data_IF_769412387590
#
_entry.id   IF_769412387590
#
_cell.length_a   1.000
_cell.length_b   1.000
_cell.length_c   1.000
_cell.angle_alpha   90.00
_cell.angle_beta   90.00
_cell.angle_gamma   90.00
#
_symmetry.space_group_name_H-M   'P 1'
#
loop_
_entity.id
_entity.type
_entity.pdbx_description
1 polymer ?
#
# COMPACT_ATOMS: atom_id res chain seq x y z
N UNK A 1 -35.85 -60.04 -43.93
CA UNK A 1 -35.56 -58.86 -42.68
C UNK A 1 -34.42 -59.17 -41.62
N UNK A 2 -33.13 -58.15 -41.86
CA UNK A 2 -33.00 -57.17 -42.42
C UNK A 2 -31.17 -57.17 -41.91
N UNK A 3 -30.31 -57.50 -42.93
CA UNK A 3 -28.97 -57.53 -42.84
C UNK A 3 -28.60 -56.10 -43.14
N UNK A 4 -27.61 -55.84 -42.56
CA UNK A 4 -27.43 -54.21 -41.81
C UNK A 4 -26.63 -54.13 -42.61
N UNK A 5 -25.56 -53.21 -43.94
CA UNK A 5 -24.32 -53.06 -44.86
C UNK A 5 -23.73 -52.42 -43.83
N UNK A 6 -22.21 -53.28 -43.38
CA UNK A 6 -21.37 -52.53 -42.73
C UNK A 6 -20.73 -51.30 -43.72
N UNK A 7 -20.98 -50.09 -42.89
CA UNK A 7 -20.36 -48.69 -43.35
C UNK A 7 -19.18 -49.00 -44.07
N UNK A 8 -18.72 -48.57 -45.13
CA UNK A 8 -17.67 -47.80 -45.78
C UNK A 8 -16.72 -46.88 -44.90
N UNK A 9 -15.43 -47.19 -44.92
CA UNK A 9 -13.94 -46.31 -44.00
C UNK A 9 -13.56 -45.64 -45.27
N UNK A 10 -14.06 -44.24 -45.37
CA UNK A 10 -13.64 -43.32 -46.24
C UNK A 10 -11.80 -43.26 -45.45
N UNK A 11 -10.94 -43.47 -47.02
CA UNK A 11 -9.46 -43.53 -46.36
C UNK A 11 -9.39 -41.84 -46.00
N UNK A 12 -8.40 -41.69 -44.77
CA UNK A 12 -7.82 -40.10 -44.43
C UNK A 12 -6.73 -39.88 -45.48
N UNK A 13 -7.33 -38.52 -45.68
CA UNK A 13 -5.80 -37.73 -46.51
C UNK A 13 -4.74 -37.88 -45.86
N UNK A 14 -3.92 -38.28 -46.91
CA UNK A 14 -2.42 -38.34 -46.43
C UNK A 14 -1.50 -36.81 -45.96
N UNK A 15 -1.34 -36.70 -44.76
CA UNK A 15 -0.94 -35.54 -44.49
C UNK A 15 0.54 -35.41 -45.02
N UNK A 16 0.78 -34.38 -45.85
CA UNK A 16 2.06 -33.65 -46.22
C UNK A 16 3.35 -33.21 -44.95
N UNK A 17 4.01 -34.16 -44.80
CA UNK A 17 5.20 -34.20 -44.05
C UNK A 17 5.75 -33.24 -44.59
N UNK A 18 5.83 -31.65 -43.81
CA UNK A 18 6.64 -30.43 -43.59
C UNK A 18 7.70 -30.86 -43.34
N UNK A 19 8.94 -30.95 -44.35
CA UNK A 19 10.44 -30.91 -44.13
C UNK A 19 10.66 -29.58 -42.70
N UNK A 20 11.00 -30.20 -41.92
CA UNK A 20 11.54 -28.82 -41.09
C UNK A 20 12.95 -29.33 -41.09
N UNK A 21 13.32 -28.16 -41.61
CA UNK A 21 15.36 -27.57 -42.14
C UNK A 21 15.87 -27.41 -40.52
N UNK A 22 16.91 -27.99 -39.72
CA UNK A 22 17.25 -27.19 -38.87
C UNK A 22 18.36 -26.34 -39.14
N UNK A 23 17.50 -25.29 -38.19
CA UNK A 23 18.24 -23.88 -38.00
C UNK A 23 19.20 -24.18 -37.12
N UNK A 24 20.27 -24.09 -37.96
CA UNK A 24 22.24 -23.91 -37.00
C UNK A 24 21.73 -23.49 -35.84
N UNK A 25 22.44 -24.04 -34.57
CA UNK A 25 23.12 -23.04 -33.61
C UNK A 25 24.02 -21.65 -33.57
N UNK A 26 23.88 -20.40 -33.27
CA UNK A 26 24.51 -19.69 -33.33
C UNK A 26 24.42 -19.00 -31.81
N UNK A 27 24.62 -19.43 -30.62
CA UNK A 27 25.68 -18.54 -29.21
C UNK A 27 26.60 -18.93 -29.16
N UNK A 28 27.55 -17.83 -28.67
CA UNK A 28 27.55 -16.69 -28.20
C UNK A 28 28.60 -15.83 -28.64
N UNK A 29 28.12 -14.34 -27.93
CA UNK A 29 29.31 -13.21 -27.77
C UNK A 29 28.69 -12.16 -27.25
N UNK A 30 28.97 -11.94 -26.22
CA UNK A 30 29.26 -10.81 -25.55
C UNK A 30 28.63 -9.40 -26.09
N UNK A 31 28.00 -8.92 -26.12
CA UNK A 31 27.61 -7.22 -25.74
C UNK A 31 27.42 -6.67 -24.79
N UNK A 32 28.49 -6.16 -23.65
CA UNK A 32 28.16 -5.41 -22.85
C UNK A 32 28.52 -4.28 -23.24
N UNK A 33 27.80 -3.53 -23.90
CA UNK A 33 28.13 -1.87 -24.14
C UNK A 33 28.01 -1.16 -22.56
N UNK A 34 29.13 -0.89 -22.00
CA UNK A 34 29.17 0.64 -20.72
C UNK A 34 28.59 1.90 -21.97
N UNK A 35 27.37 2.03 -21.36
CA UNK A 35 27.01 3.73 -22.22
C UNK A 35 26.70 4.32 -20.91
N UNK A 36 27.84 4.93 -20.63
CA UNK A 36 27.73 5.94 -19.41
C UNK A 36 27.76 7.47 -20.01
N UNK A 37 26.52 8.44 -19.83
CA UNK A 37 26.82 9.25 -20.07
C UNK A 37 27.44 10.42 -19.04
N UNK A 38 28.64 11.06 -19.59
CA UNK A 38 29.21 12.29 -19.72
C UNK A 38 28.29 13.46 -19.64
N UNK A 39 27.64 13.85 -18.28
CA UNK A 39 26.88 15.18 -18.61
C UNK A 39 28.20 16.36 -17.40
N UNK A 40 28.34 17.45 -18.57
CA UNK A 40 29.07 18.27 -18.36
C UNK A 40 28.62 18.78 -17.28
N UNK A 41 29.80 19.65 -16.03
CA UNK A 41 28.99 20.78 -15.30
C UNK A 41 28.98 22.02 -15.92
N UNK A 42 27.56 22.65 -15.46
CA UNK A 42 27.37 23.85 -15.62
C UNK A 42 26.29 24.42 -14.91
N UNK A 43 26.30 24.09 -13.18
CA UNK A 43 25.43 24.88 -12.42
C UNK A 43 26.01 26.39 -11.73
N UNK A 44 25.33 27.35 -12.46
CA UNK A 44 25.38 28.73 -11.54
C UNK A 44 25.31 29.02 -10.11
N UNK A 45 26.25 29.43 -9.41
CA UNK A 45 25.91 29.81 -8.29
C UNK A 45 25.08 31.00 -7.82
N UNK A 46 24.04 30.85 -7.14
CA UNK A 46 23.07 31.93 -6.59
C UNK A 46 24.09 32.38 -5.68
N UNK A 47 23.91 33.84 -5.84
CA UNK A 47 24.66 34.80 -4.56
C UNK A 47 24.18 34.70 -3.50
N UNK A 48 24.09 34.27 -2.17
CA UNK A 48 23.62 34.44 -0.78
C UNK A 48 23.49 35.84 -0.68
N UNK A 49 22.13 36.89 -0.40
CA UNK A 49 22.68 37.67 0.13
C UNK A 49 22.72 37.64 1.61
N UNK A 50 23.40 39.00 1.46
CA UNK A 50 23.91 39.28 3.34
C UNK A 50 22.45 39.61 4.18
N UNK A 51 22.02 39.04 4.90
CA UNK A 51 21.17 39.23 5.90
C UNK A 51 21.64 40.90 7.05
N UNK A 52 20.55 41.41 7.40
CA UNK A 52 21.23 42.55 7.94
C UNK A 52 20.58 42.48 9.33
N UNK A 53 21.54 42.01 10.95
CA UNK A 53 21.39 41.96 11.87
C UNK A 53 20.98 43.15 12.35
N UNK A 54 19.39 43.87 12.42
CA UNK A 54 18.77 44.83 12.92
C UNK A 54 17.53 44.41 13.10
N UNK A 55 17.18 43.71 14.31
CA UNK A 55 15.98 43.58 14.79
C UNK A 55 15.55 43.01 16.24
N UNK A 56 16.42 43.63 17.41
CA UNK A 56 16.16 43.04 18.55
C UNK A 56 14.94 43.45 19.38
N UNK A 57 13.87 43.18 19.55
CA UNK A 57 12.91 43.26 20.96
C UNK A 57 13.00 43.35 21.66
N UNK A 58 12.95 44.56 23.28
CA UNK A 58 13.40 45.49 24.25
C UNK A 58 12.49 44.20 24.74
N UNK A 59 13.54 43.91 26.45
CA UNK A 59 12.63 43.27 27.34
C UNK A 59 11.39 43.98 28.02
N UNK A 60 10.30 43.79 28.03
CA UNK A 60 9.49 44.41 29.30
C UNK A 60 9.49 43.22 30.28
N UNK A 61 9.56 44.98 31.27
CA UNK A 61 9.32 44.68 32.63
C UNK A 61 7.79 44.20 32.65
N UNK A 62 8.19 43.21 33.78
CA UNK A 62 6.70 43.11 34.70
C UNK A 62 7.52 43.21 36.27
N UNK A 63 6.65 43.62 37.29
CA UNK A 63 7.20 43.97 38.92
C UNK A 63 6.67 42.81 39.20
N UNK A 64 7.63 42.44 39.97
CA UNK A 64 7.14 41.41 41.47
C UNK A 64 6.29 41.85 42.25
N UNK A 65 5.86 40.22 42.81
CA UNK A 65 4.30 39.99 44.10
C UNK A 65 5.04 39.16 44.31
N UNK A 66 4.96 38.84 45.25
CA UNK A 66 5.61 38.07 46.34
C UNK A 66 3.92 38.03 47.15
N UNK A 67 3.15 36.87 47.83
CA UNK A 67 2.51 36.87 49.01
C UNK A 67 3.16 35.69 49.81
N UNK A 68 3.08 35.66 51.34
CA UNK A 68 3.72 34.83 52.24
C UNK A 68 2.82 33.26 52.28
N UNK A 69 3.58 33.09 52.98
CA UNK A 69 3.39 31.60 53.72
C UNK A 69 2.01 31.41 53.97
N UNK A 70 1.19 30.97 53.48
CA UNK A 70 0.16 30.28 54.91
C UNK A 70 -0.30 28.98 54.69
N UNK A 71 0.13 27.98 55.94
CA UNK A 71 0.08 26.62 56.48
C UNK A 71 -0.82 26.16 55.79
N UNK A 72 -0.36 24.73 55.37
CA UNK A 72 -1.13 23.73 55.04
C UNK A 72 -1.98 23.06 56.40
N UNK A 73 -3.07 23.12 56.14
CA UNK A 73 -4.31 22.30 57.04
C UNK A 73 -4.37 20.84 56.07
N UNK A 74 -3.87 19.84 57.03
CA UNK A 74 -3.87 18.79 56.49
C UNK A 74 -5.30 17.98 56.74
N UNK A 75 -5.89 18.14 55.55
CA UNK A 75 -7.25 17.60 55.76
C UNK A 75 -7.63 16.44 54.48
N UNK A 76 -7.77 14.48 54.92
CA UNK A 76 -7.49 13.63 53.64
C UNK A 76 -9.07 13.68 52.88
N UNK A 77 -8.64 14.50 51.48
CA UNK A 77 -9.60 14.22 50.61
C UNK A 77 -9.30 12.79 49.72
N UNK A 78 -10.51 11.82 50.05
CA UNK A 78 -10.60 10.29 49.47
C UNK A 78 -10.64 10.68 48.20
N UNK A 79 -9.37 9.88 48.01
CA UNK A 79 -8.98 9.79 46.37
C UNK A 79 -10.70 8.50 45.28
N UNK A 80 -11.68 9.18 45.67
CA UNK A 80 -12.25 8.85 44.50
C UNK A 80 -11.82 8.66 43.74
N UNK A 81 -11.29 7.57 43.08
CA UNK A 81 -10.70 6.95 41.22
C UNK A 81 -11.61 7.32 40.50
N UNK A 82 -11.83 8.20 39.73
CA UNK A 82 -12.05 8.71 38.44
C UNK A 82 -11.54 8.29 37.56
N UNK A 83 -11.97 7.31 36.87
CA UNK A 83 -11.39 6.51 36.07
C UNK A 83 -12.03 7.46 34.36
N UNK A 84 -10.77 8.27 34.56
CA UNK A 84 -10.27 9.21 32.92
C UNK A 84 -10.49 8.02 32.18
N UNK A 85 -11.91 7.83 31.83
CA UNK A 85 -12.05 7.66 29.96
C UNK A 85 -11.89 8.88 29.41
N UNK A 86 -11.16 8.64 29.13
CA UNK A 86 -10.39 9.30 27.94
C UNK A 86 -10.70 9.19 26.79
N UNK A 87 -11.96 9.31 26.40
CA UNK A 87 -12.73 9.04 24.66
C UNK A 87 -11.55 9.02 23.62
N UNK A 88 -11.25 7.93 23.48
CA UNK A 88 -10.32 8.29 22.26
C UNK A 88 -11.28 7.53 20.97
N UNK A 89 -11.98 8.50 21.35
CA UNK A 89 -12.70 8.53 19.39
C UNK A 89 -11.48 9.17 18.50
N UNK A 90 -10.83 9.56 18.71
CA UNK A 90 -9.60 9.52 17.57
C UNK A 90 -9.96 8.10 16.67
N UNK A 91 -10.47 7.58 15.62
CA UNK A 91 -10.31 6.58 15.01
C UNK A 91 -8.83 6.45 14.15
N UNK A 92 -8.84 5.04 15.35
CA UNK A 92 -7.15 4.92 15.38
C UNK A 92 -7.37 4.10 14.04
N UNK A 93 -6.26 4.69 13.48
CA UNK A 93 -5.86 4.50 11.77
C UNK A 93 -5.72 2.97 10.99
N UNK A 94 -5.57 2.32 11.71
CA UNK A 94 -5.83 0.68 11.70
C UNK A 94 -7.01 0.23 11.91
N UNK A 95 -7.78 0.52 12.42
CA UNK A 95 -9.07 0.33 12.29
C UNK A 95 -9.85 0.80 11.63
N UNK A 96 -9.41 2.55 10.67
CA UNK A 96 -10.40 2.54 9.64
C UNK A 96 -9.73 2.08 8.35
N UNK A 97 -8.37 1.48 8.56
CA UNK A 97 -8.42 0.57 7.34
C UNK A 97 -8.91 -0.75 7.46
N UNK A 98 -8.89 -1.19 8.56
CA UNK A 98 -9.66 -2.86 8.51
C UNK A 98 -11.18 -2.26 8.32
N UNK A 99 -12.29 -1.21 9.11
CA UNK A 99 -13.04 -1.07 8.21
C UNK A 99 -13.34 -1.35 6.69
N UNK A 100 -12.22 -0.40 5.81
CA UNK A 100 -12.45 0.00 4.73
C UNK A 100 -12.39 -1.38 3.73
N UNK A 101 -11.12 -2.24 4.46
CA UNK A 101 -11.13 -3.84 3.59
C UNK A 101 -11.71 -4.31 4.18
N UNK A 102 -12.48 -4.45 5.63
CA UNK A 102 -13.84 -5.46 5.36
C UNK A 102 -14.94 -4.61 4.33
N UNK A 103 -15.16 -3.48 4.25
CA UNK A 103 -15.80 -3.14 3.32
C UNK A 103 -15.97 -3.77 1.85
N UNK A 104 -14.70 -3.65 1.41
CA UNK A 104 -14.00 -4.01 0.44
C UNK A 104 -14.44 -5.61 -0.06
N UNK A 105 -14.07 -6.32 1.26
CA UNK A 105 -14.43 -7.84 1.64
C UNK A 105 -15.84 -8.32 1.50
N UNK A 106 -16.77 -7.22 1.67
CA UNK A 106 -18.56 -7.63 1.46
C UNK A 106 -18.63 -7.64 0.19
N UNK A 107 -18.01 -6.87 -0.79
CA UNK A 107 -18.19 -6.80 -2.30
C UNK A 107 -18.33 -8.82 -3.01
N UNK A 108 -19.52 -8.56 -3.94
CA UNK A 108 -19.57 -9.99 -4.36
C UNK A 108 -18.93 -10.22 -4.72
N UNK A 109 -18.48 -11.97 -4.71
CA UNK A 109 -17.24 -13.05 -5.19
C UNK A 109 -16.55 -12.72 -4.42
N UNK A 110 -16.03 -11.59 -3.72
CA UNK A 110 -14.59 -11.38 -3.41
C UNK A 110 -14.39 -12.35 -2.22
N UNK A 111 -13.02 -12.93 -2.02
CA UNK A 111 -12.81 -13.90 -0.73
C UNK A 111 -11.81 -13.90 -0.15
N UNK A 112 -11.03 -12.61 -0.58
CA UNK A 112 -10.22 -11.71 0.28
C UNK A 112 -9.45 -10.53 0.16
N UNK A 113 -9.04 -9.94 0.49
CA UNK A 113 -8.83 -8.46 0.64
C UNK A 113 -7.33 -8.43 1.14
N UNK A 114 -6.09 -8.10 0.70
CA UNK A 114 -4.61 -7.76 1.32
C UNK A 114 -4.24 -6.01 0.81
N UNK A 115 -4.22 -5.61 1.96
CA UNK A 115 -3.45 -4.34 1.29
C UNK A 115 -1.53 -5.19 2.10
N UNK A 116 -0.73 -4.57 1.20
CA UNK A 116 0.52 -4.92 0.80
C UNK A 116 1.69 -3.89 1.01
N UNK A 117 2.84 -3.72 1.49
CA UNK A 117 3.70 -2.90 0.92
C UNK A 117 4.93 -3.56 -0.79
N UNK A 118 4.83 -2.55 -1.17
CA UNK A 118 5.74 -3.12 -2.36
C UNK A 118 7.09 -3.78 -2.33
N UNK A 119 6.94 -4.47 -1.09
CA UNK A 119 8.63 -5.05 -0.50
C UNK A 119 7.91 -6.25 -0.29
N UNK A 120 6.63 -6.30 -0.29
CA UNK A 120 5.88 -8.10 -0.16
C UNK A 120 5.50 -8.36 1.17
N UNK A 121 5.88 -7.48 2.20
CA UNK A 121 4.94 -7.55 3.46
C UNK A 121 3.75 -7.19 3.45
N UNK A 122 2.75 -7.72 3.86
CA UNK A 122 1.14 -7.29 4.80
C UNK A 122 0.76 -6.47 5.61
N UNK A 123 0.14 -5.46 5.48
CA UNK A 123 0.11 -4.57 6.38
C UNK A 123 -1.58 -5.04 7.06
N UNK A 124 -2.38 -5.13 6.11
CA UNK A 124 -3.36 -5.31 7.18
C UNK A 124 -4.40 -5.71 5.82
N UNK A 125 -5.34 -7.06 6.14
CA UNK A 125 -6.03 -7.81 5.48
C UNK A 125 -7.43 -8.35 5.83
N UNK A 126 -8.17 -8.78 5.21
CA UNK A 126 -9.90 -9.30 5.36
C UNK A 126 -10.07 -10.38 4.35
N UNK A 127 -11.62 -11.17 4.69
CA UNK A 127 -12.30 -12.28 4.35
C UNK A 127 -11.80 -13.30 4.42
N UNK A 128 -12.74 -14.27 4.25
CA UNK A 128 -12.62 -15.29 4.94
C UNK A 128 -11.94 -16.34 4.37
N UNK A 129 -11.50 -15.94 3.19
CA UNK A 129 -10.42 -16.77 2.68
C UNK A 129 -8.55 -16.46 2.90
N UNK A 130 -8.59 -15.65 4.11
CA UNK A 130 -7.35 -14.91 4.55
C UNK A 130 -7.02 -15.44 6.17
N UNK A 131 -5.91 -16.47 5.99
CA UNK A 131 -5.05 -16.87 7.24
C UNK A 131 -3.58 -16.00 6.99
N UNK A 132 -2.95 -16.00 8.11
CA UNK A 132 -1.77 -15.39 7.96
C UNK A 132 -0.66 -16.34 7.22
N UNK A 133 -0.73 -17.51 6.75
CA UNK A 133 0.38 -17.80 6.03
C UNK A 133 0.08 -17.56 4.80
N UNK A 134 -1.18 -18.00 4.43
CA UNK A 134 -1.52 -17.30 2.67
C UNK A 134 -1.43 -15.81 2.79
N UNK A 135 -1.58 -15.18 3.76
CA UNK A 135 -1.58 -13.53 3.32
C UNK A 135 0.11 -13.17 2.91
N UNK A 136 0.68 -13.79 3.61
CA UNK A 136 2.43 -13.90 3.93
C UNK A 136 2.63 -14.14 2.20
N UNK A 137 2.55 -15.36 1.78
CA UNK A 137 2.57 -15.50 0.33
C UNK A 137 1.73 -14.98 -0.87
N UNK A 138 0.83 -14.60 -0.26
CA UNK A 138 -0.03 -13.52 -1.11
C UNK A 138 1.02 -12.15 -1.52
N UNK A 139 1.35 -11.92 -0.24
CA UNK A 139 2.51 -10.35 -0.21
C UNK A 139 3.58 -10.64 -1.14
N UNK A 140 4.40 -11.47 -0.75
CA UNK A 140 5.46 -12.34 -1.91
C UNK A 140 4.99 -12.27 -3.24
N UNK A 141 4.10 -13.22 -3.49
CA UNK A 141 3.36 -12.84 -5.14
C UNK A 141 3.03 -11.78 -5.85
N UNK A 142 2.01 -10.87 -4.85
CA UNK A 142 1.72 -9.60 -5.21
C UNK A 142 2.78 -8.73 -6.07
N UNK A 143 3.93 -8.89 -4.71
CA UNK A 143 5.34 -7.50 -5.15
C UNK A 143 5.94 -8.30 -6.16
N UNK A 144 5.85 -9.28 -6.36
CA UNK A 144 6.54 -10.30 -7.76
C UNK A 144 6.19 -9.78 -9.11
N UNK A 145 4.64 -9.75 -9.16
CA UNK A 145 4.28 -9.50 -10.17
C UNK A 145 3.83 -7.82 -10.59
N UNK A 146 3.40 -7.22 -9.06
CA UNK A 146 3.58 -6.07 -9.45
C UNK A 146 5.12 -5.32 -10.07
N UNK A 147 6.18 -6.09 -10.18
CA UNK A 147 7.51 -5.39 -9.76
C UNK A 147 8.03 -5.84 -11.39
N UNK A 148 6.87 -6.60 -11.88
CA UNK A 148 7.34 -7.22 -13.27
C UNK A 148 6.81 -6.50 -14.33
N UNK A 149 5.06 -5.91 -13.73
CA UNK A 149 4.10 -5.22 -14.19
C UNK A 149 5.54 -3.64 -14.71
N UNK A 150 6.06 -3.06 -13.19
CA UNK A 150 6.36 -1.82 -13.42
C UNK A 150 7.64 -2.04 -14.27
N UNK A 151 8.22 -2.87 -14.34
CA UNK A 151 8.98 -3.54 -15.75
C UNK A 151 8.61 -3.41 -17.14
N UNK A 152 7.38 -2.83 -17.15
CA UNK A 152 6.85 -2.87 -19.17
C UNK A 152 7.00 -0.91 -19.32
N UNK A 153 6.96 0.01 -17.82
CA UNK A 153 7.07 1.04 -18.11
C UNK A 153 7.84 1.13 -19.43
N UNK A 154 8.12 2.44 -20.58
CA UNK A 154 8.19 2.85 -21.12
C UNK A 154 8.74 4.14 -20.85
N UNK A 155 8.92 4.63 -19.91
CA UNK A 155 9.17 6.00 -19.13
C UNK A 155 7.91 6.82 -18.98
N UNK A 156 6.91 6.63 -19.54
CA UNK A 156 5.52 7.55 -19.42
C UNK A 156 4.64 6.99 -19.18
N UNK A 157 4.42 6.66 -17.08
CA UNK A 157 3.26 6.20 -16.79
C UNK A 157 3.67 6.11 -15.57
N UNK A 158 2.58 4.49 -14.96
CA UNK A 158 2.76 3.83 -14.13
C UNK A 158 1.69 2.93 -13.81
N UNK A 159 1.56 1.40 -13.72
CA UNK A 159 0.74 0.63 -13.56
C UNK A 159 -0.13 0.97 -12.68
N UNK A 160 -1.51 1.11 -13.26
CA UNK A 160 -2.70 1.69 -13.06
C UNK A 160 -3.30 0.21 -11.83
N UNK A 161 -2.80 -0.81 -12.76
CA UNK A 161 -3.75 -2.21 -12.27
C UNK A 161 -3.25 -3.79 -12.81
N UNK A 162 -2.90 -4.66 -12.38
CA UNK A 162 -2.69 -6.05 -12.61
C UNK A 162 -3.80 -6.96 -12.53
N UNK A 163 -4.17 -7.94 -13.60
CA UNK A 163 -5.19 -8.61 -13.41
C UNK A 163 -5.00 -10.19 -14.01
N UNK A 164 -5.22 -11.13 -13.09
CA UNK A 164 -4.83 -12.68 -13.05
C UNK A 164 -6.08 -13.23 -13.06
N UNK A 165 -6.59 -13.51 -14.63
CA UNK A 165 -7.64 -14.58 -14.66
C UNK A 165 -7.10 -15.88 -14.18
N UNK A 166 -7.15 -16.90 -13.88
CA UNK A 166 -7.32 -18.33 -13.80
C UNK A 166 -8.98 -19.17 -13.91
N UNK A 167 -8.42 -19.84 -13.98
CA UNK A 167 -9.84 -21.18 -14.28
C UNK A 167 -10.57 -20.89 -13.04
N UNK A 168 -10.03 -21.08 -11.28
CA UNK A 168 -10.57 -21.37 -10.59
C UNK A 168 -10.74 -19.65 -9.90
N UNK A 169 -9.59 -18.61 -9.66
CA UNK A 169 -9.70 -17.13 -9.00
C UNK A 169 -9.19 -15.97 -9.80
N UNK A 170 -10.19 -14.78 -9.67
CA UNK A 170 -9.16 -13.41 -10.21
C UNK A 170 -8.48 -12.99 -9.42
N UNK A 171 -7.16 -12.45 -9.65
CA UNK A 171 -6.51 -11.75 -8.35
C UNK A 171 -6.43 -10.32 -9.27
N UNK A 172 -7.29 -8.99 -8.88
CA UNK A 172 -6.43 -7.46 -8.84
C UNK A 172 -5.55 -7.03 -8.38
N UNK A 173 -4.67 -6.48 -8.40
CA UNK A 173 -3.65 -5.76 -8.16
C UNK A 173 -3.51 -4.46 -8.65
N UNK A 174 -3.72 -3.42 -7.33
CA UNK A 174 -4.00 -1.74 -8.04
C UNK A 174 -2.53 -1.45 -7.48
N UNK A 175 -1.58 -0.33 -7.30
CA UNK A 175 -0.97 0.82 -6.25
C UNK A 175 -2.10 1.34 -5.50
N UNK A 176 -1.64 1.06 -4.28
CA UNK A 176 -2.13 2.67 -3.27
C UNK A 176 -1.85 3.52 -2.31
N UNK A 177 -0.93 3.85 -3.26
CA UNK A 177 -0.04 4.78 -2.73
C UNK A 177 0.94 5.09 -1.08
N UNK A 178 1.05 5.67 -0.56
CA UNK A 178 1.78 5.89 0.30
C UNK A 178 0.57 5.18 1.52
N UNK A 179 1.14 4.34 2.14
CA UNK A 179 0.40 3.15 3.26
C UNK A 179 0.08 4.25 4.39
N UNK A 180 -1.29 4.25 5.46
CA UNK A 180 -1.01 4.94 6.57
C UNK A 180 0.00 4.69 7.88
N UNK A 181 0.86 6.07 7.85
CA UNK A 181 1.88 6.00 8.86
C UNK A 181 2.09 5.00 10.00
N UNK A 182 0.68 4.94 10.84
CA UNK A 182 0.79 4.14 11.98
C UNK A 182 0.40 3.06 11.30
N UNK A 183 0.11 2.17 10.52
CA UNK A 183 -0.08 0.85 9.35
C UNK A 183 1.16 0.11 9.22
N UNK A 184 1.55 0.90 8.74
CA UNK A 184 3.57 1.45 8.15
C UNK A 184 4.30 1.01 9.03
N UNK A 185 4.17 1.57 10.44
CA UNK A 185 5.15 1.99 11.85
C UNK A 185 4.93 0.29 11.84
N UNK A 186 3.26 -0.35 12.24
CA UNK A 186 2.90 -1.36 13.14
C UNK A 186 3.92 -2.16 12.61
N UNK A 187 3.93 -1.99 10.99
CA UNK A 187 4.78 -3.60 9.95
C UNK A 187 6.59 -3.30 10.16
N UNK A 188 6.32 -1.98 11.11
CA UNK A 188 8.27 -2.12 10.68
C UNK A 188 8.64 -1.37 9.56
N UNK A 189 7.73 -0.40 9.13
CA UNK A 189 8.08 0.50 7.82
C UNK A 189 8.02 1.58 7.88
N UNK A 190 9.10 2.26 7.32
CA UNK A 190 9.26 4.01 7.54
C UNK A 190 7.68 3.92 6.23
N UNK A 191 6.89 4.99 6.58
CA UNK A 191 5.89 5.29 5.59
C UNK A 191 5.85 6.38 4.70
N UNK A 192 7.27 7.21 4.98
CA UNK A 192 7.62 8.09 3.53
C UNK A 192 8.65 7.28 2.60
N UNK A 193 8.91 6.20 2.90
CA UNK A 193 9.67 5.57 1.89
C UNK A 193 9.26 4.04 1.47
N UNK A 194 7.88 3.97 1.52
CA UNK A 194 7.26 2.78 1.02
C UNK A 194 6.25 2.91 0.84
N UNK A 195 5.60 2.65 -0.91
CA UNK A 195 4.73 2.19 -1.31
C UNK A 195 3.59 1.12 -0.93
N UNK A 196 2.57 1.13 -1.10
CA UNK A 196 1.66 0.29 -1.26
C UNK A 196 0.96 0.00 -1.99
N UNK A 197 0.27 -1.44 -2.00
CA UNK A 197 -0.43 -2.14 -3.12
C UNK A 197 -1.78 -2.80 -2.69
N UNK A 198 -2.79 -2.83 -3.70
CA UNK A 198 -3.92 -3.38 -2.67
C UNK A 198 -4.39 -4.13 -3.75
N UNK A 199 -4.37 -5.66 -3.07
CA UNK A 199 -4.59 -6.99 -4.19
C UNK A 199 -6.16 -7.59 -3.16
N UNK A 200 -6.75 -7.79 -4.53
CA UNK A 200 -8.41 -8.56 -4.58
C UNK A 200 -8.35 -9.96 -5.02
N UNK A 201 -8.40 -11.17 -4.34
CA UNK A 201 -8.94 -12.24 -4.93
C UNK A 201 -10.42 -12.40 -4.89
N UNK A 202 -11.10 -13.12 -5.69
CA UNK A 202 -12.25 -13.16 -6.13
C UNK A 202 -12.26 -14.96 -6.81
N UNK A 203 -13.51 -15.12 -6.80
CA UNK A 203 -13.55 -16.37 -7.35
C UNK A 203 -13.88 -15.98 -8.81
N UNK A 204 -14.30 -16.90 -9.78
CA UNK A 204 -14.25 -16.75 -11.36
C UNK A 204 -15.75 -16.02 -11.85
N UNK A 205 -16.69 -15.83 -11.46
CA UNK A 205 -18.10 -15.54 -11.39
C UNK A 205 -18.15 -14.11 -10.92
N UNK A 206 -17.01 -12.97 -10.35
CA UNK A 206 -17.22 -11.75 -10.29
C UNK A 206 -16.84 -10.91 -11.04
N UNK A 207 -17.95 -9.86 -11.13
CA UNK A 207 -17.69 -8.81 -12.29
C UNK A 207 -16.47 -7.71 -11.95
N UNK A 208 -16.02 -7.54 -12.78
CA UNK A 208 -14.42 -7.39 -13.14
C UNK A 208 -14.47 -5.57 -12.56
N UNK A 209 -15.63 -5.10 -13.34
CA UNK A 209 -16.17 -3.77 -12.96
C UNK A 209 -16.32 -3.18 -11.46
N UNK A 210 -17.44 -4.40 -11.19
CA UNK A 210 -17.90 -4.01 -9.42
C UNK A 210 -16.69 -4.05 -8.85
N UNK A 211 -16.37 -4.71 -8.64
CA UNK A 211 -14.50 -5.20 -7.92
C UNK A 211 -13.49 -3.83 -8.46
N UNK A 212 -13.36 -3.61 -9.48
CA UNK A 212 -12.12 -2.40 -9.96
C UNK A 212 -12.95 -1.02 -9.50
N UNK A 213 -13.72 -1.12 -9.58
CA UNK A 213 -14.74 0.30 -8.63
C UNK A 213 -14.48 0.39 -7.15
N UNK A 214 -14.96 -0.41 -6.64
CA UNK A 214 -14.84 -1.13 -5.43
C UNK A 214 -13.20 -0.70 -4.44
N UNK A 215 -12.77 -1.21 -5.48
CA UNK A 215 -11.14 -0.87 -4.86
C UNK A 215 -10.90 0.20 -5.01
N UNK A 216 -10.94 0.94 -6.16
CA UNK A 216 -10.50 2.48 -6.83
C UNK A 216 -11.02 3.26 -5.65
N UNK A 217 -12.16 3.51 -5.17
CA UNK A 217 -13.30 3.85 -4.49
C UNK A 217 -12.54 3.73 -3.15
N UNK A 218 -11.97 2.87 -2.20
CA UNK A 218 -11.30 2.13 -0.93
C UNK A 218 -9.82 2.71 -1.25
N UNK A 219 -9.12 2.53 -2.07
CA UNK A 219 -7.99 3.89 -2.23
C UNK A 219 -8.09 5.33 -2.36
N UNK A 220 -8.85 5.91 -2.74
CA UNK A 220 -9.48 7.05 -2.45
C UNK A 220 -9.84 7.58 -0.82
N UNK A 221 -10.73 6.44 -0.32
CA UNK A 221 -10.91 7.00 0.74
C UNK A 221 -9.93 6.59 2.32
N UNK A 222 -9.28 5.96 1.60
CA UNK A 222 -8.01 5.94 2.46
C UNK A 222 -7.62 7.21 2.59
N UNK A 223 -7.03 7.16 1.24
CA UNK A 223 -6.45 8.57 1.07
C UNK A 223 -6.77 9.82 1.78
N UNK A 224 -8.20 9.74 1.40
CA UNK A 224 -8.97 11.01 2.11
C UNK A 224 -8.87 11.10 4.17
N UNK A 225 -9.17 9.88 4.60
CA UNK A 225 -9.63 9.82 5.68
C UNK A 225 -8.04 10.04 6.32
N UNK A 226 -7.42 9.71 5.57
CA UNK A 226 -5.65 9.70 6.14
C UNK A 226 -5.13 10.63 5.75
N UNK A 227 -5.12 11.38 5.11
CA UNK A 227 -4.60 12.72 4.72
C UNK A 227 -4.90 13.83 5.84
N UNK A 228 -5.59 13.62 6.56
CA UNK A 228 -5.90 14.49 8.09
C UNK A 228 -5.31 14.29 8.94
N UNK A 229 -4.22 14.93 9.34
CA UNK A 229 -2.74 14.53 10.41
C UNK A 229 -3.73 14.23 11.41
N UNK A 230 -3.51 13.06 12.39
CA UNK A 230 -4.11 12.48 13.37
C UNK A 230 -3.46 13.29 14.63
N UNK A 231 -4.33 14.04 14.77
CA UNK A 231 -3.47 15.47 16.36
C UNK A 231 -3.58 14.73 17.10
N UNK A 232 -1.75 14.84 17.10
CA UNK A 232 -1.24 14.15 18.22
C UNK A 232 -1.55 14.47 19.48
N UNK A 233 -2.06 14.69 20.05
CA UNK A 233 -3.04 14.98 21.33
C UNK A 233 -1.68 15.81 22.10
N UNK A 234 -2.52 17.15 22.52
CA UNK A 234 -0.96 18.06 23.16
C UNK A 234 -0.88 16.98 24.40
N UNK A 235 0.65 17.00 24.26
CA UNK A 235 0.57 16.74 25.76
C UNK A 235 1.37 18.02 26.48
N UNK A 236 0.06 17.71 27.74
CA UNK A 236 -0.03 19.02 28.52
C UNK A 236 1.62 19.38 29.37
N UNK A 237 1.94 20.05 28.51
CA UNK A 237 3.34 20.73 29.11
C UNK A 237 3.00 21.00 31.00
N UNK A 238 2.96 20.25 31.39
CA UNK A 238 3.58 19.72 32.75
C UNK A 238 4.64 20.43 33.41
N UNK A 239 5.11 21.47 32.57
CA UNK A 239 6.09 22.41 34.12
C UNK A 239 5.50 22.45 35.73
N UNK A 240 6.06 21.22 35.86
CA UNK A 240 5.48 21.09 37.70
C UNK A 240 7.07 21.49 38.28
N UNK A 241 7.38 22.81 38.80
CA UNK A 241 8.90 22.40 39.46
C UNK A 241 8.87 21.82 40.56
#
# INVERSE_FOLDING_TARGET
MSVRPLRSLRPLPSRSRRRIHPSSASSPRACIARNKPRQAARHDRPRRARADPRSAPHPSFVPGFAPEHQSVRRTEIRRIAMTMTTDSTAAQPDRVVDELLNDLAKVPDVTGVLLGSQDGLRLAYAGPGMDGQMVDRLAAVINGLYSIAHGVDDGEGRVEQVLIRKTNFLLFIMSAGSPPAAVALNAGRDPDKVESVLGVLTNTRADEGTVGFAMANMIKRMGELLATPARAGGAPSGDGQ
#
